data_IF_306607131975
#
_entry.id   IF_306607131975
#
_cell.length_a   1.000
_cell.length_b   1.000
_cell.length_c   1.000
_cell.angle_alpha   90.00
_cell.angle_beta   90.00
_cell.angle_gamma   90.00
#
_symmetry.space_group_name_H-M   'P 1'
#
loop_
_entity.id
_entity.type
_entity.pdbx_description
1 polymer ?
#
# COMPACT_ATOMS: atom_id res chain seq x y z
N UNK A 1 -22.23 -14.96 24.01
CA UNK A 1 -20.77 -14.56 23.46
C UNK A 1 -20.90 -14.18 22.35
N UNK A 2 -21.69 -13.09 21.30
CA UNK A 2 -21.94 -13.11 19.90
C UNK A 2 -20.30 -12.33 19.25
N UNK A 3 -19.96 -13.11 18.63
CA UNK A 3 -18.84 -13.09 17.47
C UNK A 3 -19.11 -11.96 16.90
N UNK A 4 -18.53 -10.56 17.21
CA UNK A 4 -19.11 -9.93 15.70
C UNK A 4 -18.33 -10.15 14.52
N UNK A 5 -19.85 -10.68 13.83
CA UNK A 5 -19.13 -11.05 12.28
C UNK A 5 -18.93 -9.78 11.02
N UNK A 6 -17.67 -9.91 11.32
CA UNK A 6 -16.73 -9.08 10.18
C UNK A 6 -17.66 -8.82 8.86
N UNK A 7 -18.51 -7.86 9.10
CA UNK A 7 -19.03 -7.63 7.82
C UNK A 7 -18.21 -7.51 6.31
N UNK A 8 -18.77 -8.65 5.92
CA UNK A 8 -17.27 -8.99 3.90
C UNK A 8 -18.14 -8.20 2.93
N UNK A 9 -19.09 -7.35 3.51
CA UNK A 9 -19.91 -6.49 2.36
C UNK A 9 -18.46 -5.21 2.06
N UNK A 10 -17.60 -5.30 2.72
CA UNK A 10 -16.56 -3.67 2.15
C UNK A 10 -16.29 -4.30 0.75
N UNK A 11 -16.66 -5.47 0.07
CA UNK A 11 -16.28 -5.69 -1.57
C UNK A 11 -16.42 -4.37 -2.13
N UNK A 12 -17.13 -3.27 -1.82
CA UNK A 12 -17.51 -2.42 -2.93
C UNK A 12 -15.87 -1.49 -2.86
N UNK A 13 -15.37 -1.28 -2.30
CA UNK A 13 -13.84 -0.54 -2.56
C UNK A 13 -12.89 -1.19 -3.67
N UNK A 14 -13.38 -2.63 -4.11
CA UNK A 14 -12.53 -2.74 -4.80
C UNK A 14 -10.85 -3.80 -4.72
N UNK A 15 -10.84 -3.42 -3.22
CA UNK A 15 -9.28 -3.73 -3.03
C UNK A 15 -9.63 -5.29 -2.11
N UNK A 16 -9.06 -5.88 -1.80
CA UNK A 16 -8.73 -7.33 -1.26
C UNK A 16 -8.00 -7.18 -0.03
N UNK A 17 -8.06 -7.89 1.35
CA UNK A 17 -7.74 -8.03 2.38
C UNK A 17 -7.09 -8.87 2.05
N UNK A 18 -5.67 -9.23 2.15
CA UNK A 18 -5.03 -10.14 2.24
C UNK A 18 -4.72 -10.83 3.22
N UNK A 19 -4.04 -10.18 4.62
CA UNK A 19 -3.79 -10.68 6.05
C UNK A 19 -4.29 -9.38 6.97
N UNK A 20 -4.29 -9.57 7.89
CA UNK A 20 -4.84 -8.52 9.12
C UNK A 20 -3.89 -9.28 10.55
N UNK A 21 -3.36 -8.14 11.19
CA UNK A 21 -2.34 -8.96 12.40
C UNK A 21 -3.55 -7.79 12.94
N UNK A 22 -3.52 -8.07 14.44
CA UNK A 22 -3.81 -7.28 15.58
C UNK A 22 -1.77 -6.32 16.12
N UNK A 23 -1.96 -5.46 16.62
CA UNK A 23 -0.86 -4.92 16.45
C UNK A 23 -0.91 -3.68 17.15
N UNK A 24 -0.49 -3.18 18.53
CA UNK A 24 -0.60 -2.17 19.59
C UNK A 24 -2.19 -1.34 19.64
N UNK A 25 -2.84 -2.58 19.61
CA UNK A 25 -4.29 -2.49 19.88
C UNK A 25 -5.20 -1.62 18.48
N UNK A 26 -4.48 -1.42 17.38
CA UNK A 26 -4.81 -1.42 16.07
C UNK A 26 -4.44 -2.53 15.20
N UNK A 27 -4.87 -2.30 14.31
CA UNK A 27 -4.23 -3.94 12.94
C UNK A 27 -3.39 -3.35 12.22
N UNK A 28 -2.97 -4.13 11.54
CA UNK A 28 -2.13 -4.12 10.24
C UNK A 28 -2.66 -5.09 9.15
N UNK A 29 -2.92 -4.41 8.13
CA UNK A 29 -3.64 -5.25 7.04
C UNK A 29 -2.59 -4.84 6.12
N UNK A 30 -2.52 -6.06 5.11
CA UNK A 30 -2.03 -6.08 3.80
C UNK A 30 -3.34 -6.03 2.62
N UNK A 31 -3.26 -5.51 1.74
CA UNK A 31 -4.06 -5.80 1.00
C UNK A 31 -3.51 -5.78 -0.86
N UNK A 32 -4.99 -6.00 -1.36
CA UNK A 32 -4.32 -6.00 -3.02
C UNK A 32 -5.68 -5.46 -3.69
N UNK A 33 -4.91 -4.56 -4.94
CA UNK A 33 -6.03 -4.08 -5.71
C UNK A 33 -6.11 -4.50 -7.33
N UNK A 34 -6.84 -4.14 -7.67
CA UNK A 34 -6.38 -3.82 -9.66
C UNK A 34 -6.30 -2.73 -10.03
N UNK A 35 -4.99 -1.83 -9.84
CA UNK A 35 -4.94 -0.38 -10.74
C UNK A 35 -5.63 -0.50 -12.04
N UNK A 36 -6.30 0.53 -11.60
CA UNK A 36 -6.26 1.60 -13.14
C UNK A 36 -5.44 2.00 -13.50
N UNK A 37 -4.07 2.98 -12.69
CA UNK A 37 -3.40 3.87 -13.28
C UNK A 37 -2.22 2.49 -13.83
N UNK A 38 -1.89 1.86 -13.05
CA UNK A 38 -1.06 1.03 -13.35
C UNK A 38 -0.90 -0.32 -14.32
N UNK A 39 -2.40 -0.60 -14.46
CA UNK A 39 -3.15 -1.45 -15.58
C UNK A 39 -2.57 -3.29 -14.88
N UNK A 40 -2.04 -3.09 -13.77
CA UNK A 40 -2.17 -4.60 -13.06
C UNK A 40 -2.06 -4.76 -11.21
N UNK A 41 -2.32 -5.35 -11.21
CA UNK A 41 -2.45 -5.66 -9.49
C UNK A 41 -1.41 -4.83 -8.98
N UNK A 42 -2.24 -4.41 -7.54
CA UNK A 42 -0.85 -3.14 -6.70
C UNK A 42 -1.14 -3.90 -5.18
N UNK A 43 -0.09 -4.07 -4.82
CA UNK A 43 0.06 -4.28 -3.25
C UNK A 43 0.61 -3.05 -2.10
N UNK A 44 -0.40 -2.67 -0.95
CA UNK A 44 -0.11 -2.14 -0.11
C UNK A 44 -0.25 -2.43 0.95
N UNK A 45 0.40 -1.85 2.29
CA UNK A 45 0.18 -2.32 3.82
C UNK A 45 -0.85 -1.15 4.40
N UNK A 46 -1.46 -1.27 5.61
CA UNK A 46 -1.85 -0.11 6.04
C UNK A 46 -2.15 -0.55 7.60
N UNK A 47 -1.22 0.44 8.08
CA UNK A 47 -1.76 0.17 10.14
C UNK A 47 -2.89 1.55 10.03
N UNK A 48 -3.87 0.79 10.69
CA UNK A 48 -4.97 1.43 11.66
C UNK A 48 -4.84 1.68 13.35
N UNK A 49 -4.81 2.69 13.75
CA UNK A 49 -4.55 3.00 15.01
C UNK A 49 -5.81 2.69 16.21
N UNK A 50 -5.93 2.12 17.14
CA UNK A 50 -7.12 1.76 17.96
C UNK A 50 -8.04 3.19 17.51
N UNK A 51 -7.40 4.40 17.66
CA UNK A 51 -8.57 5.71 17.75
C UNK A 51 -9.58 5.13 16.64
N UNK A 52 -8.71 4.77 14.97
CA UNK A 52 -9.29 4.46 13.41
C UNK A 52 -10.01 3.16 13.87
N UNK A 53 -9.89 2.21 14.76
CA UNK A 53 -10.32 0.93 14.58
C UNK A 53 -11.87 1.30 16.01
N UNK A 54 -12.00 2.78 16.91
CA UNK A 54 -12.95 3.32 17.35
C UNK A 54 -13.95 4.27 16.54
N UNK A 55 -13.31 4.40 15.11
CA UNK A 55 -14.30 5.31 14.19
C UNK A 55 -13.82 6.68 14.07
N UNK A 56 -12.76 7.21 14.79
CA UNK A 56 -12.36 8.53 14.52
C UNK A 56 -11.75 8.49 13.56
N UNK A 57 -11.53 9.56 13.05
CA UNK A 57 -10.64 10.30 11.99
C UNK A 57 -9.42 10.89 12.69
N UNK A 58 -8.11 9.79 11.73
CA UNK A 58 -7.07 10.13 12.22
C UNK A 58 -6.27 10.90 10.91
N UNK A 59 -5.36 11.23 11.27
CA UNK A 59 -4.23 11.86 10.26
C UNK A 59 -3.45 11.04 9.52
N UNK A 60 -2.56 10.69 8.13
CA UNK A 60 -2.27 9.39 7.34
C UNK A 60 -0.79 9.84 7.37
N UNK A 61 0.17 8.52 7.59
CA UNK A 61 1.55 9.03 7.05
C UNK A 61 1.24 7.73 5.82
N UNK A 62 2.14 8.69 5.13
CA UNK A 62 2.47 7.53 4.06
C UNK A 62 4.09 7.58 3.68
N UNK A 63 4.67 6.15 3.93
CA UNK A 63 5.62 5.90 4.02
C UNK A 63 6.36 5.07 2.56
N UNK A 64 7.21 6.40 1.78
CA UNK A 64 7.72 6.17 0.50
C UNK A 64 9.56 4.87 0.72
N UNK A 65 9.33 3.92 0.93
CA UNK A 65 10.53 2.91 0.81
C UNK A 65 11.25 3.27 -0.24
N UNK A 66 12.17 3.10 -0.15
CA UNK A 66 13.40 2.83 -0.83
C UNK A 66 13.65 1.73 -1.85
N UNK A 67 14.63 1.62 -2.72
CA UNK A 67 15.26 0.80 -3.54
C UNK A 67 14.74 -0.93 -3.58
N UNK A 68 14.12 -1.32 -4.42
CA UNK A 68 14.03 -2.87 -3.83
C UNK A 68 13.29 -3.48 -2.73
N UNK A 69 12.63 -2.15 -1.93
CA UNK A 69 11.58 -2.59 -1.08
C UNK A 69 10.68 -3.01 -1.73
N UNK A 70 9.56 -3.51 -0.55
CA UNK A 70 7.92 -3.41 -1.16
C UNK A 70 7.09 -2.96 0.35
N UNK A 71 5.92 -2.74 0.29
CA UNK A 71 4.89 -2.84 1.24
C UNK A 71 5.27 -3.38 2.51
N UNK A 72 5.75 -4.36 2.44
CA UNK A 72 6.61 -4.98 3.77
C UNK A 72 7.38 -4.91 4.73
N UNK A 73 8.35 -3.95 4.04
CA UNK A 73 9.72 -3.63 4.03
C UNK A 73 9.84 -2.71 5.66
N UNK A 74 8.92 -1.44 5.31
CA UNK A 74 8.68 -0.80 6.52
C UNK A 74 7.53 -1.52 7.58
N UNK A 75 6.77 -1.82 7.15
CA UNK A 75 5.94 -2.78 8.03
C UNK A 75 6.63 -3.52 9.14
N UNK A 76 7.80 -4.10 8.57
CA UNK A 76 7.90 -5.23 9.02
C UNK A 76 9.49 -4.88 10.01
N UNK A 77 10.27 -4.08 9.45
CA UNK A 77 11.53 -3.51 10.21
C UNK A 77 11.83 -2.30 10.75
N UNK A 78 10.80 -1.54 10.56
CA UNK A 78 10.75 0.09 11.54
C UNK A 78 10.07 0.01 12.42
N UNK A 79 9.35 -0.93 13.11
CA UNK A 79 9.03 -0.48 14.54
C UNK A 79 7.97 0.62 15.17
N UNK A 80 7.42 0.79 13.58
CA UNK A 80 6.74 2.63 14.07
C UNK A 80 5.31 2.43 14.49
N UNK A 81 4.85 1.21 14.59
CA UNK A 81 2.88 1.04 14.74
C UNK A 81 2.89 1.13 16.41
N UNK A 82 3.86 0.47 16.75
CA UNK A 82 3.95 1.69 18.67
C UNK A 82 3.11 2.91 18.58
N UNK A 83 4.56 3.53 18.32
CA UNK A 83 4.32 5.42 18.27
C UNK A 83 3.39 5.78 17.42
N UNK A 84 2.79 5.11 16.19
CA UNK A 84 2.06 5.28 15.68
C UNK A 84 0.13 5.27 16.29
N UNK A 85 0.55 4.25 17.18
CA UNK A 85 -0.75 3.94 17.66
C UNK A 85 -0.95 4.60 18.87
N UNK A 86 0.42 5.23 19.88
CA UNK A 86 0.48 6.50 20.78
C UNK A 86 -0.12 7.60 20.02
N UNK A 87 0.18 8.04 19.00
CA UNK A 87 -0.12 9.68 18.23
C UNK A 87 -1.55 9.31 17.56
N UNK A 88 -2.08 7.85 17.52
CA UNK A 88 -2.98 8.12 16.30
C UNK A 88 -3.30 8.50 15.13
N UNK A 89 -2.09 7.70 14.22
CA UNK A 89 -1.52 7.61 12.70
C UNK A 89 -1.54 6.84 12.57
N UNK A 90 -2.69 6.67 11.33
CA UNK A 90 -2.76 5.58 10.40
C UNK A 90 -1.17 5.37 9.55
N UNK A 91 -0.50 4.33 9.28
CA UNK A 91 0.50 4.73 8.10
C UNK A 91 -0.11 4.02 7.14
N UNK A 92 0.46 4.03 5.83
CA UNK A 92 0.23 3.58 4.85
C UNK A 92 1.44 3.23 4.00
N UNK A 93 1.53 2.03 3.43
CA UNK A 93 2.88 1.78 2.81
C UNK A 93 2.94 0.69 1.24
N UNK A 94 2.81 1.95 0.48
CA UNK A 94 2.69 1.24 -0.94
C UNK A 94 3.51 0.46 -1.53
N UNK A 95 3.84 -0.42 -2.31
CA UNK A 95 5.04 -0.85 -3.11
C UNK A 95 5.35 0.21 -4.25
N UNK A 96 6.78 -0.14 -3.94
CA UNK A 96 7.59 0.20 -4.77
C UNK A 96 7.63 0.82 -6.45
N UNK A 97 7.06 -0.45 -6.93
CA UNK A 97 6.49 -0.62 -8.24
C UNK A 97 5.62 -1.23 -8.95
N UNK A 98 5.57 -1.03 -10.10
CA UNK A 98 4.90 -2.51 -10.58
C UNK A 98 5.50 -3.82 -10.63
N UNK A 99 4.44 -5.04 -10.72
CA UNK A 99 5.53 -6.60 -10.80
C UNK A 99 4.78 -7.26 -11.52
N UNK A 100 5.30 -7.92 -12.26
CA UNK A 100 4.64 -8.65 -13.49
C UNK A 100 4.06 -8.42 -14.38
N UNK A 101 4.90 -7.03 -15.05
CA UNK A 101 4.49 -6.42 -16.41
C UNK A 101 4.64 -7.09 -17.53
N UNK A 102 5.62 -8.36 -17.36
CA UNK A 102 6.32 -8.94 -18.87
C UNK A 102 7.02 -7.43 -19.57
N UNK A 103 7.80 -7.21 -18.78
CA UNK A 103 8.60 -6.13 -19.77
C UNK A 103 9.78 -6.70 -19.39
N UNK A 104 10.41 -6.61 -20.77
CA UNK A 104 11.79 -7.42 -21.14
C UNK A 104 12.82 -6.17 -20.14
N UNK A 105 14.18 -6.82 -19.59
CA UNK A 105 14.32 -6.09 -18.80
C UNK A 105 14.04 -5.76 -17.63
N UNK A 106 12.67 -5.57 -17.01
CA UNK A 106 12.12 -5.40 -15.72
C UNK A 106 12.96 -5.73 -14.48
N UNK A 107 13.16 -6.99 -14.42
CA UNK A 107 14.04 -7.35 -13.72
C UNK A 107 15.27 -8.04 -13.79
N UNK A 108 16.55 -7.16 -14.47
CA UNK A 108 17.40 -7.56 -15.06
C UNK A 108 18.44 -6.48 -13.99
N UNK A 109 18.13 -5.59 -13.50
CA UNK A 109 18.88 -4.79 -12.82
C UNK A 109 18.27 -4.55 -10.91
N UNK A 110 18.86 -3.98 -10.07
CA UNK A 110 18.56 -3.85 -9.01
C UNK A 110 17.60 -2.65 -8.46
N UNK A 111 18.67 -1.68 -9.26
CA UNK A 111 17.89 -0.19 -9.62
C UNK A 111 17.44 0.40 -10.93
N UNK A 112 16.70 -0.36 -11.46
CA UNK A 112 15.63 0.00 -12.69
C UNK A 112 14.45 -1.16 -12.67
N UNK A 113 13.33 -0.79 -13.08
CA UNK A 113 12.42 -1.82 -13.19
C UNK A 113 11.80 -1.91 -11.82
N UNK A 114 11.55 -3.23 -12.06
CA UNK A 114 10.82 -3.31 -10.35
C UNK A 114 11.58 -3.42 -9.08
N UNK A 115 10.88 -3.03 -8.25
CA UNK A 115 11.40 -2.38 -7.18
C UNK A 115 12.01 -1.05 -6.97
N UNK A 116 12.20 -0.62 -8.52
CA UNK A 116 12.41 0.79 -8.63
C UNK A 116 11.65 1.58 -9.84
N UNK A 117 10.40 2.32 -8.95
CA UNK A 117 9.75 3.09 -9.61
C UNK A 117 9.89 4.29 -9.24
N UNK A 118 10.51 4.47 -8.17
CA UNK A 118 10.99 6.27 -8.18
C UNK A 118 9.86 7.05 -7.77
N UNK A 119 8.49 6.60 -7.65
CA UNK A 119 7.24 7.23 -7.26
C UNK A 119 7.05 8.34 -8.27
N UNK A 120 8.01 7.72 -9.44
CA UNK A 120 7.41 8.98 -10.81
C UNK A 120 6.26 7.88 -12.01
N UNK A 121 6.26 8.46 -12.94
CA UNK A 121 5.55 8.22 -14.54
C UNK A 121 6.29 8.36 -15.55
N UNK A 122 6.75 7.19 -15.95
CA UNK A 122 7.75 6.76 -16.83
C UNK A 122 7.19 7.12 -18.46
N UNK A 123 8.16 7.91 -18.87
CA UNK A 123 7.74 8.71 -20.10
C UNK A 123 8.32 7.98 -21.39
N UNK A 124 8.41 7.14 -21.52
CA UNK A 124 8.99 6.19 -22.64
C UNK A 124 9.07 4.63 -22.33
N UNK A 125 8.95 4.05 -23.76
CA UNK A 125 8.24 2.88 -24.10
C UNK A 125 9.76 2.13 -23.49
N UNK A 126 9.71 1.03 -23.32
CA UNK A 126 8.32 0.20 -22.50
C UNK A 126 7.90 0.00 -21.74
N UNK A 127 8.26 1.52 -20.46
CA UNK A 127 7.83 1.33 -19.12
C UNK A 127 6.72 2.30 -19.34
N UNK A 128 6.44 3.19 -20.26
CA UNK A 128 5.48 4.10 -19.86
C UNK A 128 3.63 3.64 -19.49
N UNK A 129 3.59 2.66 -19.93
CA UNK A 129 2.60 1.36 -20.03
C UNK A 129 2.06 1.15 -18.72
N UNK A 130 3.26 0.94 -17.49
CA UNK A 130 2.90 0.18 -16.30
C UNK A 130 3.81 1.26 -15.15
N UNK A 131 5.04 2.07 -15.19
CA UNK A 131 5.62 2.40 -14.05
C UNK A 131 5.15 4.00 -14.34
N UNK A 132 4.05 4.29 -13.52
CA UNK A 132 3.36 5.26 -13.21
C UNK A 132 2.67 5.40 -12.03
N UNK A 133 3.76 5.75 -10.84
CA UNK A 133 3.66 5.41 -9.53
C UNK A 133 3.31 6.71 -9.28
N UNK A 134 3.38 7.35 -9.76
CA UNK A 134 3.12 8.72 -9.31
C UNK A 134 1.86 9.35 -9.67
N UNK A 135 1.11 9.41 -10.64
CA UNK A 135 -0.05 9.18 -10.82
C UNK A 135 -1.22 7.69 -9.69
N UNK A 136 -0.20 6.62 -10.13
CA UNK A 136 -0.90 5.71 -9.14
C UNK A 136 -1.05 6.32 -7.28
N UNK A 137 -0.41 7.07 -6.65
CA UNK A 137 -0.29 7.92 -5.77
C UNK A 137 -1.05 8.30 -5.40
N UNK A 138 -1.23 9.25 -5.96
CA UNK A 138 -1.81 10.85 -6.09
C UNK A 138 -3.43 10.60 -6.73
N UNK A 139 -3.64 9.96 -7.49
CA UNK A 139 -4.71 9.83 -8.50
C UNK A 139 -5.75 8.49 -7.66
N UNK A 140 -5.26 7.44 -7.69
CA UNK A 140 -5.51 6.33 -7.36
C UNK A 140 -5.59 5.92 -5.80
N UNK A 141 -4.40 5.66 -5.04
CA UNK A 141 -4.66 4.69 -4.13
C UNK A 141 -4.54 5.96 -2.79
N UNK A 142 -4.24 7.06 -3.01
CA UNK A 142 -4.60 8.22 -1.82
C UNK A 142 -6.45 8.01 -1.82
N UNK A 143 -6.75 8.08 -2.96
CA UNK A 143 -8.02 9.07 -2.67
C UNK A 143 -8.86 7.82 -2.03
N UNK A 144 -8.20 6.37 -2.73
CA UNK A 144 -8.90 4.89 -2.13
C UNK A 144 -8.70 5.08 -0.52
N UNK A 145 -7.74 5.00 -0.29
CA UNK A 145 -7.75 4.98 1.45
C UNK A 145 -8.20 6.27 1.99
N UNK A 146 -8.54 7.12 1.57
CA UNK A 146 -8.64 8.47 2.45
C UNK A 146 -10.23 8.55 2.61
N UNK A 147 -11.21 7.16 2.10
CA UNK A 147 -12.29 7.30 2.28
C UNK A 147 -12.92 7.43 3.62
#
# INVERSE_FOLDING_TARGET
MTTPLIDTSLSLSGWELLTEHASFGGVQRFHRHASAEIGLPMRFALYLPPQAQAGQRVPLLVFLAGLTCTEETFTMKAGAQRVAAELGLALLMPDTSPRGASVVGEAESWDFGVGAGFYLDATREPWLRHWRMESYLTKELLPLVWQ
#
